data_IF_769951091032
#
_entry.id   IF_769951091032
#
_cell.length_a   1.000
_cell.length_b   1.000
_cell.length_c   1.000
_cell.angle_alpha   90.00
_cell.angle_beta   90.00
_cell.angle_gamma   90.00
#
_symmetry.space_group_name_H-M   'P 1'
#
loop_
_entity.id
_entity.type
_entity.pdbx_description
1 polymer ?
#
# COMPACT_ATOMS: atom_id res chain seq x y z
N UNK A 1 24.70 -2.33 -2.48
CA UNK A 1 22.88 -2.90 -2.10
C UNK A 1 21.76 -1.52 -2.73
N UNK A 2 21.32 -1.87 -3.44
CA UNK A 2 20.51 -0.95 -4.31
C UNK A 2 19.50 -0.67 -3.10
N UNK A 3 19.10 0.57 -3.20
CA UNK A 3 18.12 0.86 -2.60
C UNK A 3 17.06 1.75 -2.81
N UNK A 4 15.86 2.04 -2.43
CA UNK A 4 14.57 2.77 -3.02
C UNK A 4 14.31 3.31 -2.43
N UNK A 5 13.75 5.06 -2.33
CA UNK A 5 13.36 5.72 -1.57
C UNK A 5 11.75 6.34 -1.94
N UNK A 6 10.84 6.29 -0.57
CA UNK A 6 9.65 6.32 -1.15
C UNK A 6 9.41 7.53 -0.36
N UNK A 7 8.30 8.63 -1.02
CA UNK A 7 8.33 10.08 -0.85
C UNK A 7 6.76 10.47 -0.88
N UNK A 8 6.35 10.45 0.30
CA UNK A 8 4.96 10.36 0.47
C UNK A 8 4.81 12.45 1.13
N UNK A 9 3.36 12.65 0.74
CA UNK A 9 3.04 13.59 1.52
C UNK A 9 2.53 13.22 3.21
N UNK A 10 2.06 13.66 3.91
CA UNK A 10 1.23 13.53 5.34
C UNK A 10 0.32 13.06 4.72
N UNK A 11 -0.50 13.84 4.18
CA UNK A 11 -2.08 12.89 4.08
C UNK A 11 -2.33 11.54 3.29
N UNK A 12 -0.93 11.52 1.71
CA UNK A 12 -0.34 10.23 1.67
C UNK A 12 0.31 9.47 2.72
N UNK A 13 0.59 9.44 3.73
CA UNK A 13 1.27 8.69 4.55
C UNK A 13 -0.07 8.24 5.39
N UNK A 14 -0.85 8.75 6.00
CA UNK A 14 -1.59 8.47 6.41
C UNK A 14 -2.92 7.04 5.77
N UNK A 15 -2.92 7.74 4.43
CA UNK A 15 -3.78 6.51 3.31
C UNK A 15 -3.03 5.07 3.38
N UNK A 16 -1.26 5.90 3.24
CA UNK A 16 -1.11 4.53 3.01
C UNK A 16 -0.64 3.71 4.16
N UNK A 17 -0.77 4.19 5.54
CA UNK A 17 -0.58 3.27 6.60
C UNK A 17 -1.94 2.27 6.88
N UNK A 18 -3.10 3.04 6.09
CA UNK A 18 -4.16 2.32 6.83
C UNK A 18 -3.99 0.99 5.70
N UNK A 19 -3.68 1.40 4.11
CA UNK A 19 -3.28 0.25 3.57
C UNK A 19 -2.56 -0.72 4.16
N UNK A 20 -1.68 -0.33 4.46
CA UNK A 20 -0.77 -1.26 5.15
C UNK A 20 -0.96 -2.15 6.47
N UNK A 21 -1.78 -1.74 7.07
CA UNK A 21 -2.49 -2.02 7.85
C UNK A 21 -2.85 -3.37 7.81
N UNK A 22 -4.60 -3.36 6.94
CA UNK A 22 -5.02 -3.81 5.98
C UNK A 22 -4.39 -5.24 5.83
N UNK A 23 -3.01 -4.75 4.94
CA UNK A 23 -2.57 -5.60 4.33
C UNK A 23 -1.77 -7.04 5.65
N UNK A 24 -1.65 -6.49 6.50
CA UNK A 24 -0.99 -7.23 7.49
C UNK A 24 -1.77 -8.17 8.03
N UNK A 25 -3.33 -7.01 8.34
CA UNK A 25 -4.01 -8.53 8.76
C UNK A 25 -4.35 -9.50 7.37
N UNK A 26 -4.17 -9.12 6.87
CA UNK A 26 -4.78 -10.14 5.28
C UNK A 26 -3.49 -11.33 5.75
N UNK A 27 -2.11 -11.09 5.56
CA UNK A 27 -1.21 -11.66 5.86
C UNK A 27 -0.93 -13.13 7.08
N UNK A 28 -1.62 -12.58 8.27
CA UNK A 28 -1.83 -12.73 9.39
C UNK A 28 -2.64 -14.00 9.17
N UNK A 29 -4.34 -13.95 8.42
CA UNK A 29 -5.13 -15.31 8.19
C UNK A 29 -4.03 -15.81 7.50
N UNK A 30 -3.18 -15.55 6.37
CA UNK A 30 -2.53 -16.73 5.45
C UNK A 30 -1.65 -17.93 6.75
N UNK A 31 -0.96 -16.91 7.47
CA UNK A 31 0.39 -17.81 8.52
C UNK A 31 -0.86 -18.15 9.32
N UNK A 32 -1.87 -17.74 9.73
CA UNK A 32 -2.45 -18.82 10.77
C UNK A 32 -2.79 -20.21 9.96
N UNK A 33 -3.67 -19.96 8.66
CA UNK A 33 -3.96 -20.93 8.44
C UNK A 33 -3.18 -22.11 7.05
N UNK A 34 -2.05 -21.73 7.19
CA UNK A 34 -0.83 -22.36 6.42
C UNK A 34 -0.01 -23.40 6.95
N UNK A 35 0.65 -24.45 6.96
CA UNK A 35 1.56 -25.03 7.53
C UNK A 35 2.43 -24.30 7.28
N UNK A 36 3.26 -24.32 8.64
CA UNK A 36 4.55 -23.18 8.79
C UNK A 36 5.81 -23.53 8.08
N UNK A 37 5.62 -24.56 7.76
CA UNK A 37 7.08 -25.02 6.86
C UNK A 37 6.91 -24.85 5.05
N UNK A 38 5.47 -24.79 4.61
CA UNK A 38 5.22 -24.02 3.63
C UNK A 38 5.23 -22.93 2.89
N UNK A 39 5.83 -22.85 1.33
CA UNK A 39 6.61 -21.67 1.01
C UNK A 39 5.31 -20.47 1.08
N UNK A 40 4.25 -20.56 1.03
CA UNK A 40 3.11 -19.82 1.23
C UNK A 40 3.19 -19.07 2.74
N UNK A 41 3.40 -19.82 3.65
CA UNK A 41 3.54 -19.06 5.05
C UNK A 41 4.98 -18.53 4.87
N UNK A 42 6.36 -19.26 4.56
CA UNK A 42 7.58 -18.20 4.50
C UNK A 42 6.88 -17.11 3.38
N UNK A 43 6.52 -17.00 2.30
CA UNK A 43 6.59 -15.92 1.95
C UNK A 43 5.28 -14.93 2.20
N UNK A 44 4.41 -15.80 3.36
CA UNK A 44 3.14 -14.26 4.10
C UNK A 44 4.12 -13.66 4.98
N UNK A 45 4.70 -14.74 5.65
CA UNK A 45 5.96 -13.88 6.90
C UNK A 45 6.78 -13.05 6.23
N UNK A 46 7.76 -13.21 4.99
CA UNK A 46 8.55 -12.22 4.25
C UNK A 46 8.25 -10.90 4.30
N UNK A 47 6.95 -10.99 3.68
CA UNK A 47 6.15 -9.42 3.21
C UNK A 47 5.65 -9.08 4.47
N UNK A 48 4.91 -9.86 5.24
CA UNK A 48 4.79 -9.13 6.60
C UNK A 48 5.72 -8.58 7.36
N UNK A 49 6.78 -8.59 7.61
CA UNK A 49 7.86 -8.14 7.99
C UNK A 49 8.24 -6.84 6.95
N UNK A 50 8.46 -7.29 5.62
CA UNK A 50 8.49 -5.84 4.90
C UNK A 50 7.89 -4.62 5.36
N UNK A 51 6.25 -5.18 5.21
CA UNK A 51 5.07 -4.35 5.14
C UNK A 51 5.29 -3.73 6.95
N UNK A 52 5.72 -4.17 8.13
CA UNK A 52 5.85 -3.70 9.01
C UNK A 52 7.08 -2.64 9.49
N UNK A 53 8.27 -3.17 8.48
CA UNK A 53 9.30 -2.03 8.64
C UNK A 53 8.59 -0.51 8.14
N UNK A 54 8.34 -0.74 6.56
CA UNK A 54 7.37 0.40 5.79
C UNK A 54 6.60 0.54 7.02
N UNK A 55 5.78 0.34 7.46
CA UNK A 55 4.41 1.14 8.39
C UNK A 55 5.09 1.58 9.58
N UNK A 56 6.11 1.12 10.47
CA UNK A 56 6.92 1.30 11.42
C UNK A 56 7.38 2.97 11.15
N UNK A 57 8.18 3.00 10.04
CA UNK A 57 8.91 4.09 9.47
C UNK A 57 7.37 5.46 9.57
N UNK A 58 6.54 4.84 8.71
CA UNK A 58 5.83 6.00 8.33
C UNK A 58 4.90 6.42 9.48
N UNK A 59 4.93 5.85 11.26
CA UNK A 59 4.35 5.91 11.91
C UNK A 59 5.10 6.51 12.79
N UNK A 60 6.01 6.93 12.75
CA UNK A 60 7.22 7.93 13.37
C UNK A 60 7.49 9.24 12.69
N UNK A 61 6.09 9.35 11.53
CA UNK A 61 6.01 10.70 10.86
C UNK A 61 7.16 10.42 10.03
N UNK A 62 7.57 9.49 9.03
CA UNK A 62 8.95 9.91 8.30
C UNK A 62 8.07 10.04 6.72
N UNK A 63 7.93 10.92 6.45
CA UNK A 63 7.57 11.02 4.63
C UNK A 63 8.36 10.80 3.71
N UNK A 64 9.64 10.83 4.03
CA UNK A 64 10.60 10.05 3.31
C UNK A 64 11.03 8.47 3.65
N UNK A 65 11.37 7.29 3.08
CA UNK A 65 12.04 6.35 3.60
C UNK A 65 12.10 5.39 2.66
N UNK A 66 13.62 5.21 2.82
CA UNK A 66 14.59 4.38 1.94
C UNK A 66 15.15 3.44 2.60
N UNK A 67 14.79 2.05 1.88
CA UNK A 67 15.00 0.81 2.18
C UNK A 67 15.49 0.00 0.67
N UNK A 68 16.44 -0.94 1.55
CA UNK A 68 16.85 -1.69 0.23
C UNK A 68 15.13 -2.35 -0.52
N UNK A 69 15.91 -2.56 -1.95
CA UNK A 69 15.18 -2.71 -2.54
C UNK A 69 14.54 -4.24 -2.62
N UNK A 70 14.84 -5.25 -2.39
CA UNK A 70 14.67 -6.34 -1.66
C UNK A 70 13.19 -6.53 -0.86
N UNK A 71 13.62 -5.35 -0.41
CA UNK A 71 12.35 -5.35 1.16
C UNK A 71 11.44 -4.51 0.42
N UNK A 72 11.45 -3.52 -0.05
CA UNK A 72 10.74 -2.17 -0.47
C UNK A 72 10.00 -2.69 -1.83
N UNK A 73 10.38 -3.43 -2.66
CA UNK A 73 9.51 -4.24 -3.86
C UNK A 73 8.09 -5.53 -3.16
N UNK A 74 8.12 -5.85 -2.37
CA UNK A 74 7.33 -6.61 -2.43
C UNK A 74 5.85 -6.01 -1.71
N UNK A 75 6.47 -4.61 -0.72
CA UNK A 75 5.09 -3.77 -0.29
C UNK A 75 4.86 -3.16 -0.93
N UNK A 76 5.55 -2.42 -2.36
CA UNK A 76 4.93 -1.35 -3.58
C UNK A 76 4.08 -2.36 -4.31
N UNK A 77 4.49 -3.40 -4.84
CA UNK A 77 3.64 -4.30 -5.14
C UNK A 77 2.33 -4.12 -4.84
N UNK A 78 2.15 -4.68 -2.98
CA UNK A 78 0.97 -4.88 -2.37
C UNK A 78 -0.20 -4.13 -2.45
N UNK A 79 0.97 -2.89 -1.73
CA UNK A 79 0.39 -1.45 -1.78
C UNK A 79 -0.19 -1.00 -3.52
N UNK A 80 0.01 -1.31 -4.48
CA UNK A 80 -0.14 -1.44 -5.83
C UNK A 80 -1.51 -1.48 -5.94
N UNK A 81 -1.75 -3.59 -5.18
CA UNK A 81 -3.13 -3.81 -5.78
C UNK A 81 -4.09 -3.35 -4.56
N UNK A 82 -3.49 -3.15 -3.36
CA UNK A 82 -4.48 -2.83 -2.64
C UNK A 82 -4.97 -1.58 -3.09
N UNK A 83 -4.35 -0.32 -3.27
CA UNK A 83 -4.96 0.74 -4.10
C UNK A 83 -5.74 0.96 -5.02
N UNK A 84 -5.72 -0.41 -6.31
CA UNK A 84 -6.32 -0.31 -7.02
C UNK A 84 -7.67 -1.28 -6.91
N UNK A 85 -7.90 -2.15 -5.91
CA UNK A 85 -8.94 -2.65 -4.95
C UNK A 85 -9.68 -1.97 -4.49
N UNK A 86 -9.37 -0.17 -3.64
CA UNK A 86 -10.23 0.57 -3.37
C UNK A 86 -10.47 1.50 -4.52
N UNK A 87 -9.84 1.70 -5.21
CA UNK A 87 -10.37 2.54 -6.49
C UNK A 87 -11.32 1.81 -7.01
N UNK A 88 -11.42 0.54 -7.18
CA UNK A 88 -12.18 -0.04 -7.75
C UNK A 88 -13.97 -0.07 -6.88
N UNK A 89 -13.72 -0.07 -5.51
CA UNK A 89 -14.70 -0.12 -4.82
C UNK A 89 -14.85 1.37 -4.57
N UNK A 90 -14.31 2.00 -5.02
CA UNK A 90 -15.17 3.86 -4.89
C UNK A 90 -16.00 4.01 -5.71
N UNK A 91 -14.78 3.59 -7.38
CA UNK A 91 -15.77 3.64 -8.30
C UNK A 91 -17.08 2.99 -8.33
N UNK A 92 -16.84 1.71 -8.00
CA UNK A 92 -18.49 1.41 -7.52
C UNK A 92 -19.83 2.13 -6.73
N UNK A 93 -18.80 2.71 -5.62
CA UNK A 93 -19.91 3.34 -5.28
C UNK A 93 -20.02 4.24 -5.71
N UNK A 94 -19.37 5.35 -6.02
CA UNK A 94 -20.12 6.47 -7.17
C UNK A 94 -21.37 6.22 -8.25
N UNK A 95 -20.68 5.10 -8.74
CA UNK A 95 -22.22 4.88 -9.14
C UNK A 95 -23.67 4.07 -8.92
N UNK A 96 -23.73 4.10 -7.19
CA UNK A 96 -24.61 4.11 -6.37
C UNK A 96 -25.66 5.51 -6.24
N UNK A 97 -26.39 5.39 -6.97
CA UNK A 97 -27.31 6.32 -7.21
C UNK A 97 -28.61 6.91 -5.69
N UNK A 98 -28.14 5.26 -5.11
CA UNK A 98 -28.93 5.43 -3.66
C UNK A 98 -28.39 6.01 -2.09
N UNK A 99 -26.92 6.49 -2.95
CA UNK A 99 -25.58 7.27 -1.37
C UNK A 99 -26.45 8.71 -1.66
N UNK A 100 -26.26 8.55 -0.52
CA UNK A 100 -26.82 9.65 0.19
C UNK A 100 -25.26 10.89 -0.36
N UNK A 101 -25.58 12.13 -0.64
CA UNK A 101 -25.19 13.18 -0.73
C UNK A 101 -23.61 13.76 -0.59
N UNK A 102 -24.09 13.24 1.11
CA UNK A 102 -22.57 13.93 1.85
C UNK A 102 -21.90 12.41 1.81
N UNK A 103 -22.39 10.86 1.69
CA UNK A 103 -21.53 10.19 1.79
C UNK A 103 -20.88 9.92 0.28
N UNK A 104 -21.32 10.54 -1.00
CA UNK A 104 -20.71 10.79 -1.92
C UNK A 104 -19.98 11.39 -2.57
N UNK A 105 -19.52 12.90 -1.64
CA UNK A 105 -18.65 13.61 -1.34
C UNK A 105 -17.20 13.00 -0.34
N UNK A 106 -17.53 12.49 0.05
CA UNK A 106 -16.71 11.33 1.32
C UNK A 106 -16.17 10.73 0.15
N UNK A 107 -16.73 9.54 -0.14
CA UNK A 107 -16.30 8.95 -1.14
C UNK A 107 -15.27 9.70 -2.64
N UNK A 108 -15.61 10.65 -3.05
CA UNK A 108 -15.02 11.48 -4.09
C UNK A 108 -13.71 11.91 -3.52
N UNK A 109 -13.68 12.67 -2.25
CA UNK A 109 -12.59 13.14 -1.43
C UNK A 109 -11.67 12.19 -1.54
N UNK A 110 -12.10 10.87 -0.80
CA UNK A 110 -11.21 9.83 -0.81
C UNK A 110 -11.21 9.08 -1.96
N UNK A 111 -11.28 9.25 -3.04
CA UNK A 111 -11.38 8.74 -4.60
C UNK A 111 -9.42 9.84 -4.80
N UNK A 112 -10.17 10.75 -4.74
CA UNK A 112 -8.98 11.92 -5.31
C UNK A 112 -7.66 11.47 -4.32
N UNK A 113 -8.03 11.04 -3.48
CA UNK A 113 -6.60 11.14 -2.43
C UNK A 113 -6.06 9.66 -2.32
N UNK A 114 -6.75 8.65 -3.23
CA UNK A 114 -6.26 7.75 -3.60
C UNK A 114 -5.20 7.62 -4.62
N UNK A 115 -6.01 8.25 -5.58
CA UNK A 115 -5.54 8.63 -7.31
C UNK A 115 -4.20 9.50 -7.13
N UNK A 116 -3.80 10.29 -6.17
CA UNK A 116 -2.75 11.28 -5.78
C UNK A 116 -1.99 9.88 -5.33
N UNK A 117 -1.90 8.92 -4.42
CA UNK A 117 -1.17 8.19 -3.83
C UNK A 117 -0.88 7.01 -5.00
N UNK A 118 -1.45 6.57 -5.73
CA UNK A 118 -1.33 5.53 -7.07
C UNK A 118 -0.37 5.77 -8.07
N UNK A 119 -0.70 7.37 -8.56
CA UNK A 119 0.33 8.29 -8.97
C UNK A 119 1.75 8.13 -9.01
N UNK A 120 1.93 8.59 -7.43
CA UNK A 120 3.40 9.08 -6.67
C UNK A 120 3.89 7.60 -6.39
N UNK A 121 3.01 6.51 -6.23
CA UNK A 121 3.86 5.34 -6.01
C UNK A 121 4.57 4.90 -7.65
N UNK A 122 3.30 4.80 -8.75
CA UNK A 122 3.67 4.53 -10.03
C UNK A 122 4.70 5.67 -10.21
N UNK A 123 5.02 6.76 -10.27
CA UNK A 123 5.75 7.12 -10.64
C UNK A 123 7.41 7.05 -9.37
N UNK A 124 7.04 6.87 -8.56
CA UNK A 124 8.57 6.14 -7.98
C UNK A 124 8.73 4.92 -8.62
N UNK A 125 8.13 4.12 -8.85
CA UNK A 125 8.35 2.57 -9.13
C UNK A 125 8.65 2.43 -10.70
N UNK A 126 8.46 3.62 -11.29
CA UNK A 126 8.84 3.69 -13.18
C UNK A 126 10.09 4.63 -12.86
N UNK A 127 10.54 5.27 -11.70
CA UNK A 127 12.20 6.01 -11.35
C UNK A 127 13.38 4.69 -11.08
N UNK A 128 12.43 4.13 -9.78
CA UNK A 128 13.38 2.54 -9.79
C UNK A 128 13.66 1.94 -11.00
N UNK A 129 12.84 1.20 -11.63
CA UNK A 129 13.35 0.62 -13.29
C UNK A 129 14.20 1.13 -13.78
N UNK A 130 13.85 2.89 -13.52
CA UNK A 130 14.78 3.61 -14.71
C UNK A 130 16.74 3.38 -14.43
N UNK A 131 16.66 3.62 -12.60
CA UNK A 131 17.98 3.39 -11.87
C UNK A 131 18.51 2.46 -11.97
N UNK A 132 17.97 1.08 -12.14
CA UNK A 132 18.67 -0.29 -12.12
C UNK A 132 18.54 -0.85 -13.64
N UNK A 133 18.26 -0.12 -14.85
CA UNK A 133 18.32 -0.63 -15.91
C UNK A 133 20.07 -0.06 -16.59
#
# INVERSE_FOLDING_TARGET
>A
MDTITLTLTQEHSELVQELLLKTLQEQEVIINHSESTSHVCKRARFHSECTRILLQALQQGYTAVKMPAVLMKPVLSQLKGKLEDQMKIMMDLMKDESLEQENRIQVFMRGIGLLHVMRRMTYEALQIEKEVA
#
